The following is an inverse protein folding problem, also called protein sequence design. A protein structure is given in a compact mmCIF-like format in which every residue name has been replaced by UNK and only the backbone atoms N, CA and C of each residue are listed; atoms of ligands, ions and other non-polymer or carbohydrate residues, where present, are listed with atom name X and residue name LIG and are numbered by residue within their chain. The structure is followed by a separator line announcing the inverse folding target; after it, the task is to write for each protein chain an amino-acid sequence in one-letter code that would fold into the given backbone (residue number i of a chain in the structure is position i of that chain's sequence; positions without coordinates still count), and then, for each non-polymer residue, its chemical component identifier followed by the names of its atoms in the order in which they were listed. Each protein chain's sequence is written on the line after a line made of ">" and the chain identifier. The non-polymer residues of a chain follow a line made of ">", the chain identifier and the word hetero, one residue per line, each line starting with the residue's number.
data_IF_127970127428
#
_entry.id   IF_127970127428
#
_cell.length_a   1.000
_cell.length_b   1.000
_cell.length_c   1.000
_cell.angle_alpha   90.00
_cell.angle_beta   90.00
_cell.angle_gamma   90.00
#
_symmetry.space_group_name_H-M   'P 1'
#
loop_
_entity.id
_entity.type
_entity.pdbx_description
1 polymer ?
#
# COMPACT_ATOMS: atom_id res chain seq x y z
N UNK A 1 -3.06 -40.79 48.38
CA UNK A 1 -1.97 -40.17 46.85
C UNK A 1 -3.43 -39.66 46.10
N UNK A 2 -4.38 -40.07 45.90
CA UNK A 2 -5.11 -40.18 44.52
C UNK A 2 -5.95 -38.68 45.02
N UNK A 3 -6.11 -38.18 45.61
CA UNK A 3 -6.96 -36.58 45.62
C UNK A 3 -5.86 -35.14 45.32
N UNK A 4 -4.41 -35.88 45.51
CA UNK A 4 -3.27 -34.77 45.06
C UNK A 4 -3.50 -34.89 43.48
N UNK A 5 -3.07 -35.87 42.78
CA UNK A 5 -3.77 -36.43 41.42
C UNK A 5 -4.67 -35.65 40.34
N UNK A 6 -6.24 -35.81 41.00
CA UNK A 6 -7.12 -35.24 40.27
C UNK A 6 -7.15 -33.44 40.27
N UNK A 7 -6.35 -33.31 41.24
CA UNK A 7 -6.11 -31.86 41.09
C UNK A 7 -5.15 -31.19 40.29
N UNK A 8 -3.45 -31.87 40.34
CA UNK A 8 -3.06 -31.46 39.07
C UNK A 8 -3.51 -31.78 37.48
N UNK A 9 -4.53 -32.75 37.45
CA UNK A 9 -4.88 -33.01 36.10
C UNK A 9 -5.46 -31.92 35.86
N UNK A 10 -6.86 -31.19 36.40
CA UNK A 10 -7.29 -30.59 36.65
C UNK A 10 -6.57 -28.53 36.15
N UNK A 11 -5.88 -29.22 36.90
CA UNK A 11 -4.99 -27.82 37.02
C UNK A 11 -4.10 -27.85 35.39
N UNK A 12 -3.72 -28.60 34.62
CA UNK A 12 -2.83 -28.75 33.30
C UNK A 12 -4.42 -28.99 32.83
N UNK A 13 -4.96 -29.37 32.73
CA UNK A 13 -6.53 -28.95 31.58
C UNK A 13 -6.96 -27.65 31.82
N UNK A 14 -7.04 -26.99 32.51
CA UNK A 14 -7.16 -25.61 32.91
C UNK A 14 -6.34 -24.91 32.18
N UNK A 15 -4.79 -24.72 32.31
CA UNK A 15 -3.58 -24.52 31.46
C UNK A 15 -3.39 -24.77 30.01
N UNK A 16 -4.16 -25.66 29.98
CA UNK A 16 -4.22 -26.38 28.42
C UNK A 16 -5.23 -25.45 27.56
N UNK A 17 -6.54 -25.31 28.46
CA UNK A 17 -7.55 -24.72 27.60
C UNK A 17 -7.23 -22.98 27.83
N UNK A 18 -6.56 -22.43 28.77
CA UNK A 18 -6.00 -20.67 28.69
C UNK A 18 -4.63 -20.90 28.04
N UNK A 19 -3.85 -21.39 27.66
CA UNK A 19 -3.32 -21.60 26.17
C UNK A 19 -3.66 -21.83 25.08
N UNK A 20 -4.46 -22.10 24.77
CA UNK A 20 -5.90 -22.69 24.17
C UNK A 20 -6.57 -21.19 23.34
N UNK A 21 -6.82 -20.28 24.35
CA UNK A 21 -7.26 -18.63 24.39
C UNK A 21 -6.50 -17.68 24.39
N UNK A 22 -5.10 -17.66 24.26
CA UNK A 22 -4.21 -16.80 24.79
C UNK A 22 -3.34 -16.70 23.11
N UNK A 23 -4.03 -16.50 21.93
CA UNK A 23 -2.81 -16.31 20.96
C UNK A 23 -3.61 -16.21 19.73
N UNK A 24 -4.77 -15.45 19.56
CA UNK A 24 -4.97 -15.29 18.07
C UNK A 24 -3.63 -14.26 17.98
N UNK A 25 -2.82 -14.59 17.97
CA UNK A 25 -1.30 -13.99 17.14
C UNK A 25 -1.75 -14.08 15.98
N UNK A 26 -2.50 -13.75 15.26
CA UNK A 26 -2.89 -14.05 13.68
C UNK A 26 -1.14 -13.04 13.30
N UNK A 27 -0.56 -13.68 12.98
CA UNK A 27 0.67 -13.34 12.24
C UNK A 27 -0.30 -12.77 10.83
N UNK A 28 -0.15 -11.44 10.80
CA UNK A 28 -1.09 -11.01 9.23
C UNK A 28 -1.05 -11.54 8.59
N UNK A 29 -1.59 -12.61 8.08
CA UNK A 29 -1.92 -13.99 7.15
C UNK A 29 -1.74 -13.55 5.73
N UNK A 30 -0.42 -14.27 5.46
CA UNK A 30 0.06 -14.36 3.93
C UNK A 30 -1.06 -14.09 3.43
N UNK A 31 -1.17 -13.58 2.27
CA UNK A 31 -2.75 -13.57 1.46
C UNK A 31 -2.26 -14.53 0.63
N UNK A 32 -3.47 -15.82 0.50
CA UNK A 32 -3.47 -16.51 -0.61
C UNK A 32 -3.95 -16.80 -1.55
N UNK A 33 -3.14 -16.84 -2.73
CA UNK A 33 -3.48 -16.63 -4.01
C UNK A 33 -4.98 -17.16 -4.27
N UNK A 34 -5.55 -16.71 -5.25
CA UNK A 34 -6.92 -16.39 -5.57
C UNK A 34 -8.24 -16.54 -4.70
N UNK A 35 -7.38 -15.84 -3.20
CA UNK A 35 -8.93 -15.80 -2.21
C UNK A 35 -9.29 -14.44 -2.28
N UNK A 36 -10.43 -14.27 -2.18
CA UNK A 36 -11.02 -12.85 -1.71
C UNK A 36 -10.89 -12.57 -0.48
N UNK A 37 -10.13 -11.38 -0.32
CA UNK A 37 -10.53 -10.74 0.99
C UNK A 37 -11.34 -9.61 0.88
N UNK A 38 -12.52 -9.20 1.89
CA UNK A 38 -13.17 -8.46 1.37
C UNK A 38 -13.81 -7.73 2.68
N UNK A 39 -13.77 -6.33 2.53
CA UNK A 39 -14.48 -5.36 3.49
C UNK A 39 -15.26 -6.20 4.33
N UNK A 40 -15.10 -6.24 6.11
CA UNK A 40 -16.38 -6.85 6.38
C UNK A 40 -17.73 -6.62 6.69
N UNK A 41 -17.84 -4.56 6.17
CA UNK A 41 -18.87 -4.15 5.66
C UNK A 41 -20.06 -4.56 4.76
N UNK A 42 -20.20 -5.68 4.62
CA UNK A 42 -21.24 -5.84 3.64
C UNK A 42 -22.91 -5.24 3.99
N UNK A 43 -23.29 -4.79 3.23
CA UNK A 43 -24.28 -4.10 2.98
C UNK A 43 -25.65 -4.37 4.45
N UNK A 44 -25.97 -3.51 4.72
CA UNK A 44 -27.23 -4.27 5.80
C UNK A 44 -28.83 -4.12 5.39
N UNK A 45 -29.19 -5.80 5.58
CA UNK A 45 -30.26 -6.96 4.87
C UNK A 45 -30.08 -7.54 3.95
N UNK A 46 -28.16 -7.68 3.24
CA UNK A 46 -27.51 -9.26 2.85
C UNK A 46 -28.10 -10.10 3.35
N UNK A 47 -27.86 -10.68 4.57
CA UNK A 47 -28.07 -11.35 5.26
C UNK A 47 -26.86 -12.59 4.94
N UNK A 48 -26.16 -12.18 4.18
CA UNK A 48 -25.07 -12.95 3.55
C UNK A 48 -23.83 -12.10 4.46
N UNK A 49 -23.02 -12.86 4.96
CA UNK A 49 -21.61 -12.23 5.69
C UNK A 49 -20.84 -12.67 4.66
N UNK A 50 -19.17 -11.92 5.35
CA UNK A 50 -18.09 -12.32 4.93
C UNK A 50 -17.40 -13.80 6.03
N UNK A 51 -16.71 -14.82 5.42
CA UNK A 51 -16.78 -15.13 5.91
C UNK A 51 -15.18 -14.81 6.96
N UNK A 52 -15.36 -15.59 8.23
CA UNK A 52 -14.26 -14.87 9.12
C UNK A 52 -12.97 -14.75 8.47
N UNK A 53 -12.44 -16.02 8.08
CA UNK A 53 -10.66 -15.70 7.48
C UNK A 53 -10.52 -15.34 6.22
N UNK A 54 -11.41 -14.70 6.11
CA UNK A 54 -11.52 -13.71 4.33
C UNK A 54 -12.10 -12.75 4.51
N UNK A 55 -12.32 -12.24 5.59
CA UNK A 55 -12.19 -10.41 5.84
C UNK A 55 -11.12 -9.71 5.66
N UNK A 56 -11.17 -8.91 4.72
CA UNK A 56 -10.16 -8.18 4.62
C UNK A 56 -9.70 -7.40 6.26
N UNK A 57 -8.64 -7.78 6.61
CA UNK A 57 -7.62 -7.00 8.19
C UNK A 57 -6.54 -6.22 7.60
N UNK A 58 -6.72 -5.56 7.70
CA UNK A 58 -5.75 -4.37 7.88
C UNK A 58 -4.42 -4.29 8.74
N UNK A 59 -3.05 -5.10 8.40
CA UNK A 59 -2.05 -5.10 8.91
C UNK A 59 -1.81 -3.74 9.75
N UNK A 60 -1.72 -4.02 11.35
CA UNK A 60 -1.67 -2.86 12.46
C UNK A 60 -0.63 -2.08 12.27
N UNK A 61 0.03 -1.13 13.02
CA UNK A 61 1.64 -1.31 12.93
C UNK A 61 2.20 -1.89 13.81
N UNK A 62 1.54 -1.74 15.31
CA UNK A 62 2.46 -2.48 16.35
C UNK A 62 2.11 -4.18 15.79
N UNK A 63 1.59 -4.79 14.66
CA UNK A 63 1.89 -6.33 14.48
C UNK A 63 2.96 -6.57 13.40
N UNK A 64 3.48 -5.13 13.20
CA UNK A 64 4.31 -5.42 12.14
C UNK A 64 6.39 -5.92 13.06
N UNK A 65 7.01 -6.75 12.05
CA UNK A 65 8.20 -6.66 12.68
C UNK A 65 8.93 -5.59 13.32
N UNK A 66 10.13 -5.85 14.22
CA UNK A 66 11.08 -4.91 14.18
C UNK A 66 11.84 -4.58 13.10
N UNK A 67 11.98 -3.33 12.64
CA UNK A 67 13.31 -3.69 11.51
C UNK A 67 14.66 -3.93 11.96
N UNK A 68 14.76 -4.64 10.46
CA UNK A 68 16.12 -5.47 10.39
C UNK A 68 17.35 -4.75 11.60
N UNK A 69 17.45 -3.32 11.26
CA UNK A 69 18.63 -2.36 11.55
C UNK A 69 17.87 -0.90 11.94
N UNK A 70 18.22 -1.03 13.16
CA UNK A 70 18.18 0.14 14.16
C UNK A 70 18.72 2.13 13.29
N UNK A 71 19.72 1.45 12.15
CA UNK A 71 20.66 2.45 11.86
C UNK A 71 20.49 2.19 10.49
N UNK A 72 20.21 3.19 9.44
CA UNK A 72 20.71 2.56 7.69
C UNK A 72 21.11 3.72 7.40
N UNK A 73 22.29 3.28 6.31
CA UNK A 73 22.78 4.30 5.35
C UNK A 73 22.05 4.22 4.40
N UNK A 74 21.37 5.67 3.66
CA UNK A 74 20.46 5.99 2.59
C UNK A 74 21.35 6.84 1.93
N UNK A 75 21.46 6.76 0.14
CA UNK A 75 22.06 7.60 -0.74
C UNK A 75 20.33 8.79 -1.49
N UNK A 76 20.30 9.53 -1.03
CA UNK A 76 19.60 10.53 -1.55
C UNK A 76 20.24 11.88 -2.10
N UNK A 77 20.18 11.43 -3.71
CA UNK A 77 20.22 13.01 -4.45
C UNK A 77 22.37 12.63 -4.19
N UNK A 78 22.62 11.13 -4.80
CA UNK A 78 23.98 10.93 -4.57
C UNK A 78 24.70 11.29 -2.93
N UNK A 79 24.06 11.99 -2.21
CA UNK A 79 24.72 12.34 -0.90
C UNK A 79 23.81 11.13 -0.09
N UNK A 80 25.01 10.58 1.08
CA UNK A 80 24.90 9.76 2.21
C UNK A 80 24.52 10.05 3.58
N UNK A 81 23.48 9.58 4.15
CA UNK A 81 22.93 9.90 4.97
C UNK A 81 23.29 8.50 6.00
N UNK A 82 23.33 8.65 7.59
CA UNK A 82 22.72 7.65 8.41
C UNK A 82 21.39 8.45 8.84
N UNK A 83 20.70 7.68 8.80
CA UNK A 83 19.10 7.81 9.58
C UNK A 83 18.78 6.41 10.69
N UNK A 84 18.72 6.55 11.80
CA UNK A 84 17.91 6.06 12.83
C UNK A 84 16.68 5.80 13.11
N UNK A 85 16.27 4.74 13.62
CA UNK A 85 14.54 4.04 12.99
C UNK A 85 14.09 5.31 14.37
N UNK A 86 12.97 5.67 13.76
CA UNK A 86 11.80 6.53 14.52
C UNK A 86 10.37 5.86 14.56
N UNK A 87 9.95 4.60 14.09
CA UNK A 87 9.08 4.09 14.19
C UNK A 87 8.20 3.08 12.80
N UNK A 88 7.15 2.64 12.82
CA UNK A 88 6.61 1.80 11.80
C UNK A 88 5.46 2.38 11.61
N UNK A 89 4.73 1.77 10.22
CA UNK A 89 3.75 2.30 10.13
C UNK A 89 3.12 1.18 8.58
N UNK A 90 1.82 1.07 8.57
CA UNK A 90 1.30 0.51 7.20
C UNK A 90 1.18 1.35 6.32
N UNK A 91 1.68 1.01 4.85
CA UNK A 91 1.10 1.30 3.83
C UNK A 91 0.31 0.94 2.89
N UNK A 92 -0.66 1.20 2.30
CA UNK A 92 -1.42 0.74 1.67
C UNK A 92 -2.24 -0.46 2.10
N UNK A 93 -2.25 -1.63 1.63
CA UNK A 93 -2.81 -2.87 1.82
C UNK A 93 -1.22 -3.52 3.00
N UNK A 94 -1.36 -3.13 3.61
CA UNK A 94 -0.32 -3.97 4.83
C UNK A 94 1.12 -4.70 4.54
N UNK A 95 1.87 -3.09 3.56
CA UNK A 95 3.01 -3.23 3.54
C UNK A 95 3.62 -2.23 4.23
N UNK A 96 4.66 -3.03 5.16
CA UNK A 96 5.64 -2.50 6.57
C UNK A 96 6.79 -1.16 5.81
N UNK A 97 6.02 -0.15 6.23
CA UNK A 97 6.75 1.17 6.07
C UNK A 97 7.49 1.28 7.42
N UNK A 98 8.94 1.43 7.24
CA UNK A 98 10.19 1.36 8.54
C UNK A 98 10.11 2.93 8.38
N UNK A 99 10.00 3.74 9.71
CA UNK A 99 10.13 5.19 9.62
C UNK A 99 11.71 5.24 9.85
N UNK A 100 12.34 6.55 9.65
CA UNK A 100 14.07 6.59 9.98
C UNK A 100 13.93 8.15 9.70
N UNK A 101 14.92 9.26 10.55
CA UNK A 101 15.13 10.34 10.99
C UNK A 101 16.80 10.28 10.81
N UNK A 102 17.13 11.43 10.17
CA UNK A 102 18.55 11.92 9.69
C UNK A 102 19.00 12.79 11.07
N UNK A 103 20.42 12.97 11.36
CA UNK A 103 20.50 13.61 12.73
C UNK A 103 20.30 15.13 12.08
N UNK A 104 20.07 15.85 10.97
CA UNK A 104 19.56 17.21 10.40
C UNK A 104 17.98 17.18 10.05
N UNK A 105 16.95 16.21 10.56
CA UNK A 105 15.87 16.15 10.47
C UNK A 105 15.33 15.63 9.24
N UNK A 106 15.86 14.94 8.36
CA UNK A 106 15.18 14.70 6.75
C UNK A 106 14.44 13.54 7.32
N UNK A 107 13.24 13.02 7.12
CA UNK A 107 12.39 12.18 7.39
C UNK A 107 12.77 10.84 6.08
N UNK A 108 12.29 9.53 6.42
CA UNK A 108 12.57 8.62 5.29
C UNK A 108 11.64 7.54 5.52
N UNK A 109 11.17 6.88 4.85
CA UNK A 109 9.91 6.03 4.80
C UNK A 109 10.69 4.50 4.19
N UNK A 110 10.89 3.15 4.75
CA UNK A 110 11.35 2.19 3.62
C UNK A 110 10.45 1.16 3.77
N UNK A 111 10.83 0.54 2.57
CA UNK A 111 9.73 -0.89 2.93
C UNK A 111 10.34 -1.90 3.78
N UNK A 112 10.43 -3.18 3.45
CA UNK A 112 10.78 -4.22 4.24
C UNK A 112 12.34 -4.77 3.38
N UNK A 113 12.43 -4.08 2.43
CA UNK A 113 13.54 -4.61 1.52
C UNK A 113 14.70 -3.40 1.56
N UNK A 114 14.26 -2.57 2.48
CA UNK A 114 14.81 -0.94 2.59
C UNK A 114 15.35 -0.24 1.15
N UNK A 115 14.04 -0.59 0.49
CA UNK A 115 13.78 0.45 -0.59
C UNK A 115 13.24 1.76 0.00
N UNK A 116 13.81 2.89 -0.38
CA UNK A 116 12.91 4.42 0.04
C UNK A 116 11.46 5.06 -0.49
N UNK A 117 10.73 4.64 0.00
CA UNK A 117 8.97 4.24 -0.38
C UNK A 117 8.81 6.15 0.01
N UNK A 118 9.43 6.82 0.75
CA UNK A 118 8.92 7.78 1.13
C UNK A 118 10.49 8.91 1.69
N UNK A 119 10.75 10.04 1.34
CA UNK A 119 11.15 11.24 2.06
C UNK A 119 10.64 12.21 1.51
N UNK A 120 11.17 13.39 2.89
CA UNK A 120 10.48 14.87 2.99
C UNK A 120 12.51 15.30 3.75
N UNK A 121 12.69 16.69 3.04
CA UNK A 121 14.00 17.34 3.54
C UNK A 121 13.83 17.79 5.09
N UNK A 122 14.36 18.38 5.61
CA UNK A 122 14.37 19.45 7.20
C UNK A 122 13.54 20.51 6.19
N UNK A 123 13.95 20.93 5.56
CA UNK A 123 13.71 21.87 4.69
C UNK A 123 12.30 22.05 4.72
N UNK A 124 12.12 21.01 3.92
CA UNK A 124 10.11 20.95 3.69
C UNK A 124 9.43 20.99 4.83
N UNK A 125 9.74 21.30 5.99
CA UNK A 125 8.90 21.43 7.46
C UNK A 125 8.53 23.28 7.76
N UNK A 126 9.64 23.94 7.33
CA UNK A 126 9.99 25.23 7.43
C UNK A 126 9.59 25.98 5.76
N UNK A 127 9.72 24.93 5.15
CA UNK A 127 8.96 25.66 3.89
C UNK A 127 7.36 25.82 3.57
N UNK A 128 6.86 26.62 4.01
CA UNK A 128 5.48 27.13 4.45
C UNK A 128 4.77 27.17 2.77
N UNK A 129 3.82 27.00 2.56
CA UNK A 129 2.54 26.97 1.36
C UNK A 129 2.35 28.17 1.42
N UNK A 130 2.91 28.85 0.30
CA UNK A 130 2.42 29.95 -0.15
C UNK A 130 2.24 30.67 -1.21
N UNK A 131 1.21 31.62 -1.87
CA UNK A 131 1.27 31.96 -2.97
C UNK A 131 2.49 32.83 -3.39
N UNK A 132 3.30 32.91 -4.77
CA UNK A 132 4.32 32.92 -5.71
C UNK A 132 3.79 33.61 -6.47
N UNK A 133 4.76 35.28 -6.92
CA UNK A 133 4.97 35.57 -7.76
C UNK A 133 5.15 34.72 -9.05
N UNK A 134 4.77 35.47 -10.19
CA UNK A 134 5.62 34.78 -11.48
C UNK A 134 7.53 35.04 -11.63
N UNK A 135 7.65 36.01 -11.32
CA UNK A 135 9.21 36.13 -10.65
C UNK A 135 10.36 35.97 -9.73
N UNK A 136 8.98 35.16 -8.87
CA UNK A 136 9.64 34.25 -7.69
C UNK A 136 9.86 32.55 -8.09
N UNK A 137 8.85 32.23 -8.80
CA UNK A 137 9.00 30.52 -9.39
C UNK A 137 9.62 30.76 -10.44
N UNK A 138 9.74 29.34 -10.81
CA UNK A 138 10.02 28.71 -12.00
C UNK A 138 9.01 28.92 -13.23
N UNK A 139 9.12 28.86 -14.18
CA UNK A 139 7.77 28.30 -15.08
C UNK A 139 7.26 26.96 -15.13
N UNK A 140 6.27 26.75 -15.04
CA UNK A 140 5.51 25.48 -15.15
C UNK A 140 6.61 24.38 -16.03
N UNK A 141 7.10 24.72 -17.56
CA UNK A 141 8.03 23.96 -18.34
C UNK A 141 9.33 23.74 -17.22
N UNK A 142 10.39 24.65 -16.77
CA UNK A 142 11.02 24.96 -16.47
C UNK A 142 11.09 24.14 -15.03
N UNK A 143 10.02 24.33 -14.02
CA UNK A 143 9.96 23.31 -12.99
C UNK A 143 9.61 21.63 -13.34
N UNK A 144 8.94 21.65 -14.34
CA UNK A 144 8.19 20.00 -15.00
C UNK A 144 10.19 19.51 -15.05
N UNK A 145 11.39 20.54 -15.93
CA UNK A 145 12.73 20.17 -16.52
C UNK A 145 12.98 19.58 -15.07
N UNK A 146 13.24 20.47 -14.33
CA UNK A 146 13.50 20.53 -13.05
C UNK A 146 13.66 18.63 -12.29
N UNK A 147 11.65 18.71 -11.96
CA UNK A 147 11.42 17.51 -11.49
C UNK A 147 11.70 16.04 -12.40
N UNK A 148 12.38 16.37 -13.41
CA UNK A 148 12.25 15.47 -14.36
C UNK A 148 14.03 14.92 -14.55
N UNK A 149 14.98 15.77 -14.10
CA UNK A 149 16.21 15.85 -13.40
C UNK A 149 16.24 14.86 -12.41
N UNK A 150 15.19 15.18 -11.46
CA UNK A 150 15.53 14.71 -10.03
C UNK A 150 14.82 13.27 -10.14
N UNK A 151 14.30 13.14 -10.94
CA UNK A 151 12.98 11.80 -11.31
C UNK A 151 14.38 10.79 -11.84
N UNK A 152 14.85 11.20 -13.04
CA UNK A 152 16.58 10.68 -13.41
C UNK A 152 17.18 10.17 -12.20
N UNK A 153 17.66 11.95 -11.42
CA UNK A 153 18.81 11.17 -10.14
C UNK A 153 18.35 10.26 -9.54
N UNK A 154 17.18 10.12 -8.99
CA UNK A 154 16.65 9.27 -8.02
C UNK A 154 16.65 7.22 -8.31
N UNK A 155 16.03 7.46 -9.34
CA UNK A 155 15.52 6.23 -10.06
C UNK A 155 16.51 5.96 -11.40
N UNK A 156 17.31 6.52 -11.76
CA UNK A 156 18.11 6.11 -13.26
C UNK A 156 17.14 6.31 -14.36
N UNK A 157 17.59 6.76 -15.44
CA UNK A 157 17.39 7.19 -16.60
C UNK A 157 16.10 6.28 -17.07
N UNK A 158 16.88 4.60 -17.24
CA UNK A 158 15.35 3.49 -17.56
C UNK A 158 13.98 3.94 -16.99
N UNK A 159 14.18 3.91 -15.32
CA UNK A 159 12.78 4.01 -15.03
C UNK A 159 12.16 5.25 -15.66
N UNK A 160 12.62 6.28 -15.15
CA UNK A 160 12.49 7.57 -15.64
C UNK A 160 11.65 7.79 -16.77
N UNK A 161 12.23 7.26 -17.98
CA UNK A 161 11.87 7.64 -19.02
C UNK A 161 10.12 6.70 -19.50
N UNK A 162 9.88 5.94 -18.07
CA UNK A 162 8.50 5.48 -18.52
C UNK A 162 7.49 6.09 -17.74
N UNK A 163 8.10 7.54 -17.02
CA UNK A 163 6.96 7.73 -16.58
C UNK A 163 6.71 9.78 -16.89
N UNK A 164 6.05 9.62 -16.49
CA UNK A 164 5.03 11.85 -17.25
C UNK A 164 4.33 12.26 -16.18
N UNK A 165 4.18 13.63 -16.35
CA UNK A 165 3.14 14.05 -15.79
C UNK A 165 2.69 15.56 -16.72
N UNK A 166 1.91 16.40 -16.62
CA UNK A 166 1.56 16.98 -16.69
C UNK A 166 2.11 18.55 -16.71
N UNK A 167 1.65 19.87 -16.74
CA UNK A 167 2.76 20.91 -16.42
C UNK A 167 1.86 20.72 -14.71
N UNK A 168 2.71 21.35 -14.21
CA UNK A 168 2.08 21.45 -12.46
C UNK A 168 1.51 23.13 -12.74
N UNK A 169 0.71 23.39 -11.75
CA UNK A 169 0.78 24.85 -11.18
C UNK A 169 1.58 24.93 -10.34
N UNK A 170 2.44 26.28 -10.80
CA UNK A 170 3.34 26.70 -10.28
C UNK A 170 2.85 28.36 -9.50
N UNK A 171 1.68 28.45 -9.19
CA UNK A 171 1.34 29.38 -8.16
C UNK A 171 1.60 29.20 -6.57
N UNK A 172 2.10 28.25 -5.99
CA UNK A 172 2.48 28.28 -4.73
C UNK A 172 3.58 28.14 -4.95
N UNK A 173 4.55 28.22 -3.18
CA UNK A 173 5.68 27.97 -3.16
C UNK A 173 6.00 26.52 -3.09
N UNK A 174 5.49 25.33 -2.69
CA UNK A 174 5.24 24.03 -3.09
C UNK A 174 4.37 23.75 -4.52
N UNK A 175 5.76 23.30 -5.14
CA UNK A 175 4.95 22.62 -6.86
C UNK A 175 5.44 20.77 -6.49
N UNK A 176 4.02 20.51 -7.04
CA UNK A 176 3.60 19.43 -6.97
C UNK A 176 3.57 18.59 -8.52
N UNK A 177 4.49 16.92 -8.59
CA UNK A 177 4.73 16.59 -9.74
C UNK A 177 4.14 14.88 -8.98
N UNK A 178 3.07 14.90 -10.58
CA UNK A 178 2.48 13.41 -9.98
C UNK A 178 2.57 12.58 -11.26
N UNK A 179 3.90 11.62 -11.59
CA UNK A 179 4.16 11.03 -12.07
C UNK A 179 3.62 9.70 -12.08
N UNK A 180 2.84 9.32 -13.24
CA UNK A 180 2.42 8.16 -13.60
C UNK A 180 3.24 7.42 -14.83
N UNK A 181 3.24 6.34 -14.71
CA UNK A 181 4.19 5.17 -16.48
C UNK A 181 3.09 5.75 -17.44
N UNK A 182 3.79 5.75 -18.58
CA UNK A 182 3.31 6.46 -19.74
C UNK A 182 2.31 4.84 -20.38
N UNK A 183 2.78 3.74 -19.84
CA UNK A 183 2.03 2.36 -19.80
C UNK A 183 1.02 1.96 -18.92
N UNK A 184 0.32 2.81 -18.18
CA UNK A 184 -0.77 2.35 -16.97
C UNK A 184 -1.38 0.93 -16.76
N UNK A 185 -1.45 0.61 -18.01
CA UNK A 185 -2.48 -0.14 -18.18
C UNK A 185 -1.50 -1.85 -18.88
N UNK A 186 -1.92 -2.97 -17.77
CA UNK A 186 -1.85 -4.29 -18.45
C UNK A 186 -3.09 -4.76 -18.73
N UNK A 187 -3.26 -5.11 -20.41
CA UNK A 187 -4.92 -5.66 -20.33
C UNK A 187 -6.75 -4.83 -19.84
N UNK A 188 -7.09 -5.48 -19.11
CA UNK A 188 -8.30 -4.27 -18.24
C UNK A 188 -7.45 -3.55 -17.17
N UNK A 189 -6.71 -3.58 -16.28
CA UNK A 189 -6.08 -3.37 -15.54
C UNK A 189 -5.50 -2.41 -15.36
N UNK A 190 -5.75 -1.41 -14.34
CA UNK A 190 -4.73 -0.45 -14.14
C UNK A 190 -3.79 -0.45 -13.20
N UNK A 191 -2.37 0.04 -13.17
CA UNK A 191 -1.37 -0.34 -12.02
C UNK A 191 -1.73 1.05 -11.28
N UNK A 192 -1.36 0.35 -9.95
CA UNK A 192 -0.91 1.52 -8.55
C UNK A 192 0.53 2.22 -8.83
N UNK A 193 1.21 2.07 -9.67
CA UNK A 193 2.72 2.75 -9.71
C UNK A 193 2.21 4.14 -9.95
N UNK A 194 3.15 5.15 -8.84
CA UNK A 194 3.12 6.19 -8.66
C UNK A 194 4.49 6.80 -8.47
N UNK A 195 5.07 8.07 -8.71
CA UNK A 195 5.93 9.06 -8.09
C UNK A 195 5.50 10.08 -7.81
N UNK A 196 5.27 10.66 -6.74
CA UNK A 196 4.99 12.15 -7.11
C UNK A 196 6.62 12.66 -6.08
N UNK A 197 7.29 14.25 -6.92
CA UNK A 197 7.63 14.80 -5.99
C UNK A 197 6.82 16.11 -5.70
N UNK A 198 7.38 17.12 -4.61
CA UNK A 198 7.16 18.48 -4.04
C UNK A 198 8.53 19.09 -4.84
N UNK A 199 8.42 20.65 -4.98
CA UNK A 199 9.72 21.17 -5.14
C UNK A 199 9.42 22.43 -4.89
N UNK A 200 10.41 23.26 -4.40
CA UNK A 200 10.39 24.34 -3.58
C UNK A 200 10.06 25.66 -5.41
N UNK A 201 9.52 26.50 -4.96
CA UNK A 201 9.56 27.65 -6.42
C UNK A 201 10.57 27.68 -7.25
N UNK A 202 11.65 27.98 -6.25
CA UNK A 202 13.19 27.47 -6.66
C UNK A 202 13.67 26.54 -7.62
N UNK A 203 12.94 25.21 -7.49
CA UNK A 203 13.36 23.67 -7.99
C UNK A 203 13.96 23.44 -7.11
N UNK A 204 14.37 23.33 -5.66
CA UNK A 204 14.59 22.57 -4.82
C UNK A 204 13.91 21.08 -4.31
N UNK A 205 14.44 19.93 -4.54
CA UNK A 205 13.48 18.75 -3.86
C UNK A 205 13.51 18.72 -2.25
N UNK A 206 11.69 19.00 -1.95
CA UNK A 206 11.18 19.19 -0.75
C UNK A 206 11.08 18.02 -0.17
N UNK A 207 10.33 16.98 -1.21
CA UNK A 207 10.11 15.30 -0.72
C UNK A 207 9.77 14.54 -1.84
N UNK A 208 9.92 13.58 -1.71
CA UNK A 208 9.16 12.48 -2.75
C UNK A 208 8.54 11.34 -2.24
N UNK A 209 7.56 10.57 -3.34
CA UNK A 209 6.38 9.28 -2.82
C UNK A 209 6.95 8.42 -3.87
N UNK A 210 7.48 7.37 -3.94
CA UNK A 210 7.76 6.04 -4.57
C UNK A 210 6.91 4.77 -4.07
N UNK A 211 5.67 4.90 -5.18
CA UNK A 211 4.80 3.68 -4.83
C UNK A 211 4.75 2.41 -5.81
N UNK A 212 5.37 1.17 -5.31
CA UNK A 212 4.88 0.56 -6.69
C UNK A 212 6.01 0.57 -8.05
N UNK A 213 7.32 1.86 -7.80
CA UNK A 213 7.69 1.53 -9.01
C UNK A 213 8.28 0.26 -9.44
N UNK A 214 8.18 0.36 -11.25
CA UNK A 214 8.50 -1.36 -11.32
C UNK A 214 8.40 -2.38 -10.57
N UNK A 215 7.24 -2.54 -9.35
CA UNK A 215 6.93 -3.76 -8.84
C UNK A 215 5.94 -4.58 -10.01
N UNK A 216 5.71 -4.11 -11.35
CA UNK A 216 4.79 -4.75 -12.10
C UNK A 216 5.27 -5.14 -13.34
N UNK A 217 7.04 -4.65 -13.56
CA UNK A 217 7.89 -5.13 -14.11
C UNK A 217 7.61 -6.70 -14.72
N UNK A 218 7.24 -7.00 -16.04
CA UNK A 218 7.33 -8.57 -16.58
C UNK A 218 6.34 -9.41 -15.43
N UNK A 219 5.22 -9.18 -15.12
CA UNK A 219 4.28 -9.65 -14.28
C UNK A 219 3.19 -9.36 -15.22
N UNK A 220 2.00 -10.54 -15.37
CA UNK A 220 1.32 -10.51 -15.83
C UNK A 220 -0.13 -11.04 -15.26
N UNK A 221 -1.27 -10.60 -15.79
CA UNK A 221 -2.30 -11.27 -14.87
C UNK A 221 -3.13 -12.85 -15.56
N UNK A 222 -3.16 -13.85 -14.63
CA UNK A 222 -3.25 -15.23 -14.80
C UNK A 222 -4.39 -15.14 -15.86
N UNK A 223 -4.63 -15.85 -17.14
CA UNK A 223 -4.85 -15.80 -18.02
C UNK A 223 -6.38 -16.09 -17.91
N UNK A 224 -6.49 -17.30 -16.59
CA UNK A 224 -7.61 -17.54 -16.01
C UNK A 224 -8.27 -16.75 -14.86
N UNK A 225 -7.67 -15.59 -14.91
CA UNK A 225 -8.54 -14.63 -13.81
C UNK A 225 -9.70 -13.45 -14.93
N UNK A 226 -10.72 -14.20 -15.47
CA UNK A 226 -11.63 -13.84 -15.67
C UNK A 226 -12.56 -13.56 -14.90
N UNK A 227 -13.82 -13.01 -14.88
CA UNK A 227 -15.23 -12.24 -14.60
C UNK A 227 -15.66 -13.44 -14.02
N UNK A 228 -16.10 -14.65 -14.25
CA UNK A 228 -16.76 -15.59 -13.96
C UNK A 228 -15.62 -15.97 -12.77
N UNK A 229 -14.35 -16.15 -13.10
CA UNK A 229 -13.23 -17.18 -12.04
C UNK A 229 -13.33 -15.85 -11.13
N UNK A 230 -13.46 -14.78 -11.40
CA UNK A 230 -13.56 -13.33 -10.25
C UNK A 230 -14.90 -13.55 -9.22
N UNK A 231 -16.15 -13.70 -9.83
CA UNK A 231 -17.14 -13.78 -8.73
C UNK A 231 -16.94 -15.26 -8.38
N UNK A 232 -16.57 -16.47 -9.12
CA UNK A 232 -16.22 -17.48 -8.46
C UNK A 232 -15.45 -17.19 -6.57
N UNK A 233 -14.32 -16.52 -7.19
CA UNK A 233 -13.21 -16.39 -6.07
C UNK A 233 -14.37 -15.71 -4.47
N UNK A 234 -14.81 -14.79 -5.13
CA UNK A 234 -15.99 -14.03 -4.46
C UNK A 234 -17.15 -14.50 -3.68
N UNK A 235 -17.69 -15.51 -4.32
CA UNK A 235 -18.15 -16.49 -3.81
C UNK A 235 -18.12 -17.30 -2.77
N UNK A 236 -16.69 -17.76 -2.76
CA UNK A 236 -16.33 -19.05 -1.93
C UNK A 236 -16.00 -18.34 -0.90
N UNK A 237 -16.26 -16.59 -0.68
CA UNK A 237 -15.13 -15.81 0.07
C UNK A 237 -16.75 -15.21 1.35
N UNK A 238 -17.82 -15.55 0.65
CA UNK A 238 -19.05 -15.14 1.66
C UNK A 238 -19.46 -16.05 2.35
N UNK A 239 -20.25 -16.10 3.24
CA UNK A 239 -20.94 -17.59 4.05
C UNK A 239 -22.29 -17.49 3.67
N UNK A 240 -23.05 -18.71 3.17
CA UNK A 240 -24.50 -18.49 3.40
C UNK A 240 -24.69 -18.73 2.20
N UNK A 241 -26.01 -18.47 0.88
CA UNK A 241 -26.29 -18.62 -0.33
C UNK A 241 -26.33 -16.87 -0.14
N UNK A 242 -26.05 -16.56 -1.57
CA UNK A 242 -25.92 -15.21 -1.91
C UNK A 242 -26.67 -15.06 -3.15
N UNK A 243 -27.03 -13.71 -3.86
CA UNK A 243 -27.40 -13.17 -5.12
C UNK A 243 -26.12 -13.31 -6.32
N UNK A 244 -26.95 -12.48 -7.13
CA UNK A 244 -25.82 -12.45 -8.53
C UNK A 244 -24.81 -11.59 -7.51
N UNK A 245 -23.44 -11.69 -8.04
CA UNK A 245 -22.31 -10.85 -7.81
C UNK A 245 -22.38 -10.04 -9.07
N UNK A 246 -22.56 -8.35 -9.39
CA UNK A 246 -21.93 -7.48 -9.85
C UNK A 246 -20.39 -7.29 -9.55
N UNK A 247 -19.50 -7.16 -10.65
CA UNK A 247 -18.14 -6.32 -10.37
C UNK A 247 -18.00 -4.93 -10.78
N UNK A 248 -17.25 -4.22 -10.44
CA UNK A 248 -17.48 -2.69 -11.08
C UNK A 248 -16.54 -3.08 -12.47
N UNK A 249 -16.35 -1.84 -13.23
CA UNK A 249 -15.51 -1.58 -14.42
C UNK A 249 -14.12 -1.65 -14.06
N UNK A 250 -14.05 -1.09 -12.58
CA UNK A 250 -12.72 -0.14 -12.44
C UNK A 250 -11.86 -1.78 -11.67
N UNK A 251 -10.51 -2.30 -12.15
CA UNK A 251 -9.90 -2.72 -11.76
C UNK A 251 -7.98 -2.38 -11.63
N UNK A 252 -7.66 -2.40 -10.76
CA UNK A 252 -6.39 -2.06 -10.59
C UNK A 252 -5.52 -2.69 -9.67
N UNK A 253 -4.05 -3.25 -9.73
CA UNK A 253 -3.22 -4.39 -9.67
C UNK A 253 -2.78 -3.25 -8.56
N UNK A 254 -2.19 -4.03 -7.40
CA UNK A 254 -1.62 -3.27 -6.40
C UNK A 254 -0.42 -4.15 -6.26
N UNK A 255 0.25 -4.00 -4.93
CA UNK A 255 1.16 -4.65 -4.40
C UNK A 255 0.98 -5.20 -3.22
N UNK A 256 1.24 -6.53 -2.81
CA UNK A 256 1.05 -6.97 -1.09
C UNK A 256 2.27 -6.52 -0.57
N UNK A 257 2.19 -7.09 1.09
CA UNK A 257 3.17 -7.60 1.65
C UNK A 257 4.43 -8.56 1.07
N UNK A 258 5.60 -8.52 0.48
CA UNK A 258 6.17 -9.47 0.07
C UNK A 258 6.50 -9.66 -1.22
N UNK A 259 5.81 -8.20 -2.03
CA UNK A 259 6.09 -8.03 -3.37
C UNK A 259 5.26 -8.56 -4.11
N UNK A 260 4.30 -9.27 -3.76
CA UNK A 260 3.19 -10.48 -4.47
C UNK A 260 2.20 -9.40 -4.94
N UNK A 261 1.70 -9.76 -6.44
CA UNK A 261 0.64 -9.00 -7.14
C UNK A 261 -0.87 -9.23 -6.62
N UNK A 262 -1.82 -8.49 -6.25
CA UNK A 262 -2.94 -8.26 -6.30
C UNK A 262 -3.82 -7.52 -6.38
N UNK A 263 -5.15 -7.89 -7.44
CA UNK A 263 -6.16 -7.08 -7.98
C UNK A 263 -6.86 -6.48 -6.90
N UNK A 264 -7.55 -5.05 -6.96
CA UNK A 264 -8.56 -4.38 -6.07
C UNK A 264 -9.37 -4.44 -6.92
N UNK A 265 -10.78 -4.19 -6.47
CA UNK A 265 -11.64 -3.66 -7.05
C UNK A 265 -12.81 -3.78 -6.38
N UNK A 266 -14.40 -2.90 -6.91
CA UNK A 266 -15.57 -3.27 -6.20
C UNK A 266 -16.39 -4.29 -6.35
N UNK A 267 -17.33 -4.71 -5.20
CA UNK A 267 -18.61 -5.75 -6.22
C UNK A 267 -19.93 -5.53 -5.47
N UNK A 268 -20.94 -5.86 -5.73
CA UNK A 268 -21.94 -5.38 -4.74
C UNK A 268 -22.36 -6.88 -5.08
N UNK A 269 -23.69 -7.49 -4.24
CA UNK A 269 -24.69 -8.00 -4.46
C UNK A 269 -26.11 -7.74 -5.00
N UNK A 270 -26.66 -8.39 -5.99
CA UNK A 270 -27.62 -7.83 -6.53
C UNK A 270 -29.14 -9.09 -5.84
N UNK A 271 -29.99 -8.50 -5.13
CA UNK A 271 -31.11 -9.12 -4.54
C UNK A 271 -32.37 -8.58 -5.20
N UNK A 272 -33.30 -9.69 -5.45
CA UNK A 272 -34.14 -9.03 -5.83
C UNK A 272 -34.73 -7.51 -6.85
N UNK A 273 -34.15 -7.94 -7.54
CA UNK A 273 -34.49 -6.30 -8.42
C UNK A 273 -33.50 -5.24 -7.78
N UNK A 274 -33.03 -5.28 -6.43
CA UNK A 274 -32.05 -3.94 -5.89
C UNK A 274 -31.03 -4.33 -5.85
N UNK A 275 -29.78 -3.32 -5.94
CA UNK A 275 -28.57 -3.07 -6.26
C UNK A 275 -28.29 -3.02 -4.88
N UNK A 276 -26.96 -3.46 -3.91
CA UNK A 276 -26.38 -3.49 -2.69
C UNK A 276 -25.69 -2.44 -2.97
N UNK A 277 -25.08 -1.83 -2.33
CA UNK A 277 -23.94 -1.45 -2.32
C UNK A 277 -22.18 -2.00 -2.65
N UNK A 278 -21.45 -1.02 -3.10
CA UNK A 278 -20.29 -1.18 -3.18
C UNK A 278 -18.97 -2.14 -2.21
N UNK A 279 -18.86 -2.98 -2.39
CA UNK A 279 -17.76 -3.29 -1.25
C UNK A 279 -16.55 -3.89 -1.42
N UNK A 280 -15.39 -3.11 -1.40
CA UNK A 280 -13.93 -3.68 -1.84
C UNK A 280 -13.54 -4.54 -1.36
N UNK A 281 -12.91 -5.45 -2.60
CA UNK A 281 -12.65 -6.60 -2.20
C UNK A 281 -10.48 -6.23 -2.64
N UNK A 282 -10.15 -7.53 -2.30
CA UNK A 282 -8.17 -7.75 -2.59
C UNK A 282 -8.30 -9.76 -2.93
N UNK A 283 -7.90 -9.72 -3.98
CA UNK A 283 -8.01 -10.66 -4.86
C UNK A 283 -6.02 -11.14 -4.84
N UNK A 284 -5.61 -11.71 -4.26
CA UNK A 284 -4.02 -11.86 -4.61
C UNK A 284 -3.90 -12.82 -5.82
N UNK A 285 -2.82 -12.35 -7.10
CA UNK A 285 -2.84 -13.23 -8.30
C UNK A 285 -1.25 -14.44 -7.93
N UNK A 286 -0.77 -14.73 -6.63
CA UNK A 286 0.69 -14.83 -6.22
C UNK A 286 0.81 -15.49 -4.63
#
# INVERSE_FOLDING_TARGET
>A
MKRKLSFVICLMLLVISLCACGANKHSGGQYKAFTAYIDGSLPEGSGQKVRADRVLMTVKPEDLPEPRKSEISVSVLGKQYSAAYAGKDTVGYGIAGYKYETAQGDKLEVDSAGNIMQYKSAAAYDHAERYVTADEALSPEASLAKAREYLVQLFGKDVAARYDAPLPDTSTSTVWFHFKPTDRVKGAYTTAERISLALSEKGELLSYYAYHVGAFDGKDVPADFTDDRIKQIIGESLSGEHGDIELSDERKLITLEGGKIACTMSFRIAEDGAAGEWVSVVIPLE
#
